data_IF_514725070190
#
_entry.id   IF_514725070190
#
_cell.length_a   1.000
_cell.length_b   1.000
_cell.length_c   1.000
_cell.angle_alpha   90.00
_cell.angle_beta   90.00
_cell.angle_gamma   90.00
#
_symmetry.space_group_name_H-M   'P 1'
#
loop_
_entity.id
_entity.type
_entity.pdbx_description
1 polymer ?
#
# COMPACT_ATOMS: atom_id res chain seq x y z
N UNK A 1 15.58 26.93 70.13
CA UNK A 1 13.90 26.70 70.41
C UNK A 1 13.19 26.97 69.53
N UNK A 2 12.84 26.37 68.67
CA UNK A 2 11.42 26.96 68.02
C UNK A 2 10.69 25.80 67.83
N UNK A 3 9.55 26.22 68.38
CA UNK A 3 7.99 25.23 67.76
C UNK A 3 7.45 25.13 67.01
N UNK A 4 7.29 24.01 66.46
CA UNK A 4 6.95 23.52 65.62
C UNK A 4 5.39 23.58 65.57
N UNK A 5 4.63 24.25 64.55
CA UNK A 5 2.92 24.26 65.29
C UNK A 5 2.24 23.33 64.83
N UNK A 6 1.89 22.86 65.58
CA UNK A 6 0.46 22.03 66.34
C UNK A 6 -0.53 22.03 65.13
N UNK A 7 -1.25 21.20 64.92
CA UNK A 7 -2.30 21.37 63.72
C UNK A 7 -3.61 21.59 64.18
N UNK A 8 -4.35 22.68 64.37
CA UNK A 8 -5.38 23.20 65.02
C UNK A 8 -6.60 22.74 64.27
N UNK A 9 -6.86 21.69 63.89
CA UNK A 9 -8.07 21.62 62.43
C UNK A 9 -8.92 20.98 63.52
N UNK A 10 -10.94 21.38 63.50
CA UNK A 10 -11.40 21.19 64.12
C UNK A 10 -11.82 19.43 63.27
N UNK A 11 -12.97 18.70 64.04
CA UNK A 11 -13.46 17.85 63.90
C UNK A 11 -14.03 17.91 62.21
N UNK A 12 -15.11 19.59 62.06
CA UNK A 12 -15.53 19.86 60.89
C UNK A 12 -14.90 19.91 59.86
N UNK A 13 -14.01 20.86 60.05
CA UNK A 13 -12.63 20.93 58.50
C UNK A 13 -12.31 19.52 58.23
N UNK A 14 -11.71 18.33 58.77
CA UNK A 14 -11.64 17.44 58.72
C UNK A 14 -12.49 16.47 57.86
N UNK A 15 -13.45 16.35 58.20
CA UNK A 15 -15.21 15.92 57.22
C UNK A 15 -14.81 16.76 56.06
N UNK A 16 -15.47 18.54 55.72
CA UNK A 16 -15.37 18.54 54.96
C UNK A 16 -14.57 18.69 54.07
N UNK A 17 -12.78 18.73 54.40
CA UNK A 17 -11.84 18.31 53.07
C UNK A 17 -12.03 16.74 52.88
N UNK A 18 -12.55 15.72 53.47
CA UNK A 18 -12.91 14.29 53.12
C UNK A 18 -14.00 14.32 52.49
N UNK A 19 -14.57 15.23 52.11
CA UNK A 19 -15.83 15.51 51.42
C UNK A 19 -15.56 15.98 50.24
N UNK A 20 -14.91 17.43 50.01
CA UNK A 20 -13.55 17.85 49.07
C UNK A 20 -12.60 17.16 48.19
N UNK A 21 -12.25 15.87 48.97
CA UNK A 21 -11.57 15.11 48.38
C UNK A 21 -12.20 13.81 47.53
N UNK A 22 -13.67 13.57 48.26
CA UNK A 22 -14.36 12.45 47.65
C UNK A 22 -14.96 13.27 46.42
N UNK A 23 -15.42 14.77 45.88
CA UNK A 23 -15.99 15.25 45.07
C UNK A 23 -14.80 15.55 43.78
N UNK A 24 -13.71 15.70 44.45
CA UNK A 24 -12.29 15.93 43.27
C UNK A 24 -11.89 14.58 42.95
N UNK A 25 -11.90 13.28 43.67
CA UNK A 25 -11.50 11.68 42.93
C UNK A 25 -12.63 11.55 42.33
N UNK A 26 -13.86 11.73 42.47
CA UNK A 26 -14.93 11.43 41.64
C UNK A 26 -14.64 11.97 40.48
N UNK A 27 -14.43 12.85 40.23
CA UNK A 27 -14.27 13.82 39.01
C UNK A 27 -13.22 13.50 38.31
N UNK A 28 -12.17 13.37 39.47
CA UNK A 28 -11.07 12.78 38.23
C UNK A 28 -10.84 11.56 37.74
N UNK A 29 -11.59 11.05 38.67
CA UNK A 29 -11.98 9.54 37.99
C UNK A 29 -12.73 9.30 36.99
N UNK A 30 -13.72 10.25 36.93
CA UNK A 30 -14.67 10.44 35.51
C UNK A 30 -13.74 11.01 34.17
N UNK A 31 -12.87 11.96 34.22
CA UNK A 31 -12.22 12.20 33.19
C UNK A 31 -10.95 11.93 33.09
N UNK A 32 -10.47 10.66 33.79
CA UNK A 32 -9.73 9.65 33.50
C UNK A 32 -10.40 8.65 32.43
N UNK A 33 -11.57 8.04 32.95
CA UNK A 33 -12.42 7.30 32.16
C UNK A 33 -12.45 7.82 30.83
N UNK A 34 -12.64 9.46 30.51
CA UNK A 34 -13.32 10.04 29.38
C UNK A 34 -11.93 10.10 28.69
N UNK A 35 -11.07 9.98 28.99
CA UNK A 35 -9.94 10.51 28.08
C UNK A 35 -9.26 9.33 27.82
N UNK A 36 -9.17 7.92 28.32
CA UNK A 36 -9.09 6.31 27.88
C UNK A 36 -10.20 6.16 26.78
N UNK A 37 -11.63 6.77 27.21
CA UNK A 37 -12.40 6.23 26.30
C UNK A 37 -12.29 7.14 24.67
N UNK A 38 -11.97 8.73 24.72
CA UNK A 38 -11.79 9.18 23.46
C UNK A 38 -10.46 8.52 22.99
N UNK A 39 -9.44 8.14 23.95
CA UNK A 39 -7.80 7.62 22.81
C UNK A 39 -8.57 6.14 22.08
N UNK A 40 -9.31 5.23 22.99
CA UNK A 40 -9.45 4.23 22.50
C UNK A 40 -10.31 4.28 21.12
N UNK A 41 -11.31 4.97 21.22
CA UNK A 41 -12.24 6.06 19.85
C UNK A 41 -11.20 6.40 18.61
N UNK A 42 -10.13 7.06 19.28
CA UNK A 42 -9.62 7.38 18.24
C UNK A 42 -8.45 6.62 17.49
N UNK A 43 -8.00 5.29 18.81
CA UNK A 43 -7.42 3.62 17.70
C UNK A 43 -8.15 3.07 17.02
N UNK A 44 -9.90 3.15 17.48
CA UNK A 44 -10.22 2.27 16.45
C UNK A 44 -10.86 3.22 15.19
N UNK A 45 -11.07 4.50 14.95
CA UNK A 45 -10.71 5.44 14.23
C UNK A 45 -9.55 4.82 12.99
N UNK A 46 -8.61 4.95 14.09
CA UNK A 46 -6.97 5.05 12.67
C UNK A 46 -6.91 3.13 12.43
N UNK A 47 -7.48 2.47 13.17
CA UNK A 47 -7.10 0.84 12.64
C UNK A 47 -8.37 0.53 11.16
N UNK A 48 -9.50 1.55 11.20
CA UNK A 48 -10.16 1.53 10.21
C UNK A 48 -10.00 1.89 9.25
N UNK A 49 -9.41 3.42 9.37
CA UNK A 49 -8.67 4.30 7.67
C UNK A 49 -7.68 3.36 7.76
N UNK A 50 -6.80 2.61 8.33
CA UNK A 50 -5.68 2.00 7.54
C UNK A 50 -6.08 0.61 6.93
N UNK A 51 -7.18 -0.05 7.61
CA UNK A 51 -7.86 -0.77 6.83
C UNK A 51 -8.44 -0.62 5.23
N UNK A 52 -9.18 0.89 5.02
CA UNK A 52 -9.90 1.28 3.80
C UNK A 52 -8.44 1.61 3.49
N UNK A 53 -7.52 2.02 3.27
CA UNK A 53 -6.70 2.55 2.79
C UNK A 53 -6.09 1.04 1.95
N UNK A 54 -5.14 0.16 2.88
CA UNK A 54 -4.91 -1.51 2.19
C UNK A 54 -5.66 -1.65 1.66
N UNK A 55 -7.10 -2.17 2.02
CA UNK A 55 -8.27 -2.11 0.75
C UNK A 55 -7.71 -2.12 -0.27
N UNK A 56 -7.54 -0.69 -0.69
CA UNK A 56 -7.38 0.32 -1.74
C UNK A 56 -6.40 0.13 -2.38
N UNK A 57 -4.95 -0.11 -1.80
CA UNK A 57 -4.19 -0.25 -1.88
C UNK A 57 -3.84 -1.64 -2.95
N UNK A 58 -4.51 -2.71 -2.32
CA UNK A 58 -4.72 -3.96 -3.15
C UNK A 58 -5.17 -3.99 -4.04
N UNK A 59 -6.42 -3.12 -4.22
CA UNK A 59 -7.20 -2.78 -5.53
C UNK A 59 -6.54 -2.62 -6.54
N UNK A 60 -5.36 -1.58 -6.39
CA UNK A 60 -4.97 -0.80 -6.93
C UNK A 60 -3.49 -1.72 -7.98
N UNK A 61 -3.03 -2.60 -7.14
CA UNK A 61 -2.14 -3.55 -7.00
C UNK A 61 -3.16 -4.43 -8.31
N UNK A 62 -3.90 -5.29 -7.91
CA UNK A 62 -4.76 -6.07 -8.38
C UNK A 62 -4.49 -5.53 -9.97
N UNK A 63 -5.03 -4.40 -10.39
CA UNK A 63 -4.87 -4.13 -11.11
C UNK A 63 -4.54 -3.50 -11.85
N UNK A 64 -2.99 -3.13 -11.95
CA UNK A 64 -1.59 -2.95 -12.06
C UNK A 64 -1.18 -4.08 -12.70
N UNK A 65 -1.60 -5.64 -12.01
CA UNK A 65 -0.44 -6.37 -11.88
C UNK A 65 -1.53 -7.31 -13.66
N UNK A 66 -3.19 -7.07 -13.31
CA UNK A 66 -3.65 -7.25 -14.55
C UNK A 66 -3.80 -6.87 -15.62
N UNK A 67 -3.33 -5.49 -15.87
CA UNK A 67 -2.75 -4.45 -16.97
C UNK A 67 -1.73 -5.10 -17.59
N UNK A 68 -0.56 -5.01 -16.51
CA UNK A 68 0.67 -6.33 -16.80
C UNK A 68 0.67 -7.47 -17.86
N UNK A 69 -0.22 -8.67 -17.18
CA UNK A 69 -0.38 -9.22 -17.60
C UNK A 69 -0.97 -9.50 -19.16
N UNK A 70 -1.99 -8.81 -19.55
CA UNK A 70 -2.61 -8.14 -20.91
C UNK A 70 -1.36 -7.53 -21.64
N UNK A 71 -0.68 -6.84 -21.09
CA UNK A 71 0.32 -6.13 -21.84
C UNK A 71 1.88 -7.06 -22.51
N UNK A 72 2.42 -8.42 -21.19
CA UNK A 72 2.63 -9.26 -21.77
C UNK A 72 2.44 -10.04 -22.66
N UNK A 73 1.11 -10.46 -22.31
CA UNK A 73 0.61 -11.62 -23.15
C UNK A 73 0.86 -10.55 -24.80
N UNK A 74 0.36 -9.71 -25.01
CA UNK A 74 0.15 -8.48 -26.14
C UNK A 74 1.61 -8.85 -26.87
N UNK A 75 2.34 -8.19 -25.77
CA UNK A 75 3.69 -8.49 -26.07
C UNK A 75 4.68 -9.53 -26.64
N UNK A 76 4.02 -10.35 -26.32
CA UNK A 76 3.96 -11.91 -26.55
C UNK A 76 3.86 -12.84 -28.00
N UNK A 77 2.50 -12.10 -28.14
CA UNK A 77 1.93 -12.03 -29.45
C UNK A 77 2.40 -11.57 -30.40
N UNK A 78 3.14 -10.24 -30.36
CA UNK A 78 4.00 -9.36 -31.41
C UNK A 78 5.17 -10.07 -31.59
N UNK A 79 5.60 -10.30 -30.56
CA UNK A 79 7.26 -11.46 -31.01
C UNK A 79 6.97 -12.30 -31.55
N UNK A 80 5.91 -13.60 -31.47
CA UNK A 80 5.80 -14.20 -32.23
C UNK A 80 5.25 -14.17 -33.88
N UNK A 81 4.47 -13.06 -34.03
CA UNK A 81 4.45 -12.47 -35.23
C UNK A 81 5.25 -12.10 -36.48
N UNK A 82 6.28 -10.86 -35.41
CA UNK A 82 7.85 -10.96 -35.84
C UNK A 82 9.09 -12.35 -35.95
N UNK A 83 8.93 -13.50 -35.04
CA UNK A 83 9.12 -14.76 -35.63
C UNK A 83 9.11 -15.26 -37.15
N UNK A 84 7.35 -15.32 -37.16
CA UNK A 84 6.77 -15.87 -38.36
C UNK A 84 7.27 -14.66 -39.61
N UNK A 85 7.10 -13.87 -39.62
CA UNK A 85 7.53 -12.76 -40.77
C UNK A 85 8.63 -12.53 -41.36
N UNK A 86 9.70 -12.79 -39.81
CA UNK A 86 11.13 -13.02 -40.11
C UNK A 86 11.32 -14.59 -41.18
N UNK A 87 10.92 -15.75 -40.57
CA UNK A 87 10.88 -17.00 -41.21
C UNK A 87 10.26 -17.14 -42.63
N UNK A 88 9.27 -16.80 -42.81
CA UNK A 88 8.73 -16.42 -44.03
C UNK A 88 9.88 -15.67 -44.98
N UNK A 89 10.51 -14.45 -44.65
CA UNK A 89 11.21 -13.98 -45.46
C UNK A 89 12.29 -14.64 -45.23
N UNK A 90 12.91 -14.98 -44.52
CA UNK A 90 14.31 -16.17 -44.84
C UNK A 90 13.74 -17.10 -45.67
N UNK A 91 12.63 -17.87 -45.86
CA UNK A 91 12.63 -18.78 -46.96
C UNK A 91 12.23 -18.38 -48.28
N UNK A 92 11.77 -17.33 -48.76
CA UNK A 92 11.73 -16.26 -49.79
C UNK A 92 12.96 -16.01 -50.18
N UNK A 93 14.11 -15.60 -49.30
CA UNK A 93 15.38 -15.34 -49.69
C UNK A 93 15.92 -16.30 -50.49
N UNK A 94 15.24 -17.46 -49.59
CA UNK A 94 16.35 -19.14 -49.84
C UNK A 94 15.43 -19.39 -51.03
N UNK A 95 14.61 -19.43 -51.81
CA UNK A 95 13.80 -19.44 -52.84
C UNK A 95 14.16 -18.59 -53.88
N UNK A 96 14.37 -17.15 -53.63
CA UNK A 96 14.92 -16.24 -54.88
C UNK A 96 16.58 -16.47 -54.90
N UNK A 97 17.44 -17.36 -53.91
CA UNK A 97 18.81 -17.74 -53.93
C UNK A 97 18.83 -18.46 -54.79
N UNK A 98 17.92 -19.85 -55.09
CA UNK A 98 17.91 -20.85 -55.75
C UNK A 98 17.48 -20.57 -57.37
N UNK A 99 16.88 -19.52 -56.78
CA UNK A 99 16.22 -19.38 -58.16
C UNK A 99 17.49 -18.49 -59.51
N UNK A 100 18.41 -17.63 -58.28
CA UNK A 100 19.27 -17.04 -59.16
C UNK A 100 20.41 -17.78 -59.72
N UNK A 101 20.57 -18.89 -58.80
CA UNK A 101 21.42 -19.92 -59.05
C UNK A 101 20.95 -20.40 -60.61
N UNK A 102 19.84 -20.72 -60.62
CA UNK A 102 19.34 -21.94 -61.54
C UNK A 102 19.63 -20.72 -62.51
N UNK A 103 18.81 -19.72 -62.94
CA UNK A 103 18.65 -18.71 -64.17
C UNK A 103 19.92 -18.18 -64.40
N UNK A 104 21.19 -18.15 -63.75
CA UNK A 104 22.56 -17.44 -63.79
C UNK A 104 22.51 -15.78 -64.38
N UNK A 105 21.32 -15.16 -63.56
CA UNK A 105 21.05 -14.05 -63.23
C UNK A 105 21.20 -13.24 -61.72
N UNK A 106 22.04 -12.69 -61.15
CA UNK A 106 22.34 -12.32 -60.36
C UNK A 106 20.95 -10.86 -59.67
N UNK A 107 19.93 -12.08 -58.73
CA UNK A 107 19.36 -11.04 -58.05
C UNK A 107 20.17 -10.43 -56.61
N UNK A 108 20.19 -8.78 -56.25
CA UNK A 108 20.69 -8.97 -54.78
C UNK A 108 19.75 -9.28 -54.04
N UNK A 109 20.13 -9.93 -52.84
CA UNK A 109 18.92 -10.42 -52.08
C UNK A 109 19.27 -9.66 -50.76
N UNK A 110 18.75 -8.73 -50.11
CA UNK A 110 18.54 -8.14 -48.83
C UNK A 110 19.31 -8.59 -47.66
N UNK A 111 19.92 -8.98 -47.00
CA UNK A 111 19.84 -9.49 -45.32
C UNK A 111 19.54 -8.67 -44.69
N UNK A 112 18.15 -8.71 -43.71
CA UNK A 112 18.01 -8.10 -42.92
C UNK A 112 18.82 -8.93 -41.28
N UNK A 113 19.31 -8.42 -40.14
CA UNK A 113 19.39 -9.22 -39.21
C UNK A 113 18.49 -9.75 -38.10
#
# INVERSE_FOLDING_TARGET
>A
MSSKPQPTSSSSDLDERKQKRKLSNRESARRSRMRKQQHLDELVGQVSQLQDESKKMRQMIDGATQLYINFASENNGLRARVSELTDRLHSLNSVIKVVSEVSELAYDVPHIP
#
